data_IF_726176995080
#
_entry.id   IF_726176995080
#
_cell.length_a   1.000
_cell.length_b   1.000
_cell.length_c   1.000
_cell.angle_alpha   90.00
_cell.angle_beta   90.00
_cell.angle_gamma   90.00
#
_symmetry.space_group_name_H-M   'P 1'
#
loop_
_entity.id
_entity.type
_entity.pdbx_description
1 polymer ?
#
# COMPACT_ATOMS: atom_id res chain seq x y z
N UNK A 1 19.20 -4.26 -34.17
CA UNK A 1 18.31 -4.59 -32.70
C UNK A 1 18.72 -4.79 -31.80
N UNK A 2 19.02 -4.09 -30.56
CA UNK A 2 19.75 -4.73 -29.47
C UNK A 2 18.59 -5.68 -28.66
N UNK A 3 18.80 -6.73 -28.51
CA UNK A 3 18.27 -7.23 -27.33
C UNK A 3 18.92 -7.26 -26.58
N UNK A 4 18.49 -6.22 -25.77
CA UNK A 4 18.80 -6.00 -24.19
C UNK A 4 18.46 -7.14 -23.30
N UNK A 5 19.54 -8.06 -22.97
CA UNK A 5 19.26 -9.38 -22.42
C UNK A 5 18.82 -8.92 -20.61
N UNK A 6 17.46 -8.77 -20.58
CA UNK A 6 16.70 -8.10 -19.40
C UNK A 6 17.23 -9.20 -18.30
N UNK A 7 18.34 -9.27 -17.33
CA UNK A 7 18.18 -9.61 -16.76
C UNK A 7 17.73 -9.36 -15.17
N UNK A 8 17.03 -10.44 -14.67
CA UNK A 8 16.00 -10.14 -13.32
C UNK A 8 17.40 -9.85 -12.35
N UNK A 9 17.04 -9.03 -11.10
CA UNK A 9 17.79 -8.30 -10.88
C UNK A 9 18.16 -9.60 -9.36
N UNK A 10 17.03 -10.53 -8.96
CA UNK A 10 17.71 -11.32 -7.85
C UNK A 10 18.28 -11.48 -6.57
N UNK A 11 18.33 -10.28 -6.29
CA UNK A 11 18.67 -9.30 -5.33
C UNK A 11 17.97 -9.99 -4.17
N UNK A 12 18.24 -10.72 -3.42
CA UNK A 12 17.25 -11.43 -2.21
C UNK A 12 16.91 -9.91 -1.79
N UNK A 13 15.29 -10.66 -1.04
CA UNK A 13 14.50 -9.51 -0.17
C UNK A 13 14.39 -9.87 1.07
N UNK A 14 14.12 -11.36 0.98
CA UNK A 14 14.00 -12.19 2.16
C UNK A 14 14.33 -13.30 2.88
N UNK A 15 14.02 -13.74 3.60
CA UNK A 15 14.89 -15.05 4.33
C UNK A 15 14.31 -16.44 3.54
N UNK A 16 13.66 -16.32 2.72
CA UNK A 16 13.28 -17.73 1.95
C UNK A 16 13.54 -17.96 1.14
N UNK A 17 13.28 -18.61 0.22
CA UNK A 17 14.09 -19.62 -1.23
C UNK A 17 12.93 -18.66 -2.28
N UNK A 18 11.78 -18.21 -2.10
CA UNK A 18 11.13 -17.67 -3.31
C UNK A 18 11.26 -15.79 -2.96
N UNK A 19 12.07 -15.07 -1.81
CA UNK A 19 11.97 -13.69 -1.12
C UNK A 19 13.56 -13.24 -2.31
N UNK A 20 12.89 -13.36 -3.80
CA UNK A 20 13.97 -12.43 -5.07
C UNK A 20 13.24 -11.29 -6.03
N UNK A 21 13.89 -10.65 -5.69
CA UNK A 21 13.70 -9.15 -6.82
C UNK A 21 13.35 -9.62 -7.92
N UNK A 22 11.97 -9.30 -8.26
CA UNK A 22 11.33 -9.68 -9.53
C UNK A 22 11.58 -8.80 -10.82
N UNK A 23 11.94 -7.63 -10.65
CA UNK A 23 12.40 -6.69 -11.43
C UNK A 23 13.81 -6.47 -12.59
N UNK A 24 13.86 -5.97 -13.56
CA UNK A 24 15.06 -6.18 -13.79
C UNK A 24 15.97 -5.33 -13.37
N UNK A 25 17.64 -5.62 -13.39
CA UNK A 25 19.05 -5.14 -12.92
C UNK A 25 18.78 -3.32 -12.99
N UNK A 26 18.99 -2.38 -12.32
CA UNK A 26 18.82 -1.37 -12.38
C UNK A 26 18.27 -0.28 -11.33
N UNK A 27 17.24 -0.82 -10.98
CA UNK A 27 16.32 -0.35 -9.79
C UNK A 27 16.44 0.71 -8.67
N UNK A 28 17.34 1.64 -9.21
CA UNK A 28 18.09 2.84 -7.94
C UNK A 28 18.49 2.25 -6.81
N UNK A 29 18.55 0.83 -6.25
CA UNK A 29 18.55 0.03 -4.54
C UNK A 29 17.71 -0.25 -3.95
N UNK A 30 16.16 -0.43 -4.76
CA UNK A 30 14.91 -0.25 -4.34
C UNK A 30 14.26 -1.68 -5.04
N UNK A 31 14.65 -2.93 -3.90
CA UNK A 31 13.94 -4.44 -4.65
C UNK A 31 12.46 -4.83 -3.63
N UNK A 32 11.81 -5.42 -4.95
CA UNK A 32 10.08 -5.81 -4.33
C UNK A 32 10.51 -7.26 -4.80
N UNK A 33 9.53 -8.21 -3.97
CA UNK A 33 8.99 -9.65 -3.76
C UNK A 33 7.97 -10.05 -5.23
N UNK A 34 7.27 -8.59 -5.29
CA UNK A 34 6.59 -9.12 -6.29
C UNK A 34 5.96 -7.42 -7.09
N UNK A 35 5.21 -7.36 -7.59
CA UNK A 35 4.50 -6.51 -8.86
C UNK A 35 3.40 -5.93 -7.94
N UNK A 36 2.56 -6.57 -7.22
CA UNK A 36 1.78 -6.04 -6.06
C UNK A 36 2.64 -5.37 -4.63
N UNK A 37 3.70 -5.88 -4.49
CA UNK A 37 4.46 -5.02 -3.20
C UNK A 37 5.12 -4.04 -3.98
N UNK A 38 5.40 -3.50 -5.40
CA UNK A 38 5.68 -2.35 -5.58
C UNK A 38 4.60 -1.74 -6.06
N UNK A 39 3.32 -1.82 -6.17
CA UNK A 39 2.14 -1.03 -6.28
C UNK A 39 1.52 -0.35 -5.34
N UNK A 40 1.46 -1.39 -3.83
CA UNK A 40 1.48 -0.81 -2.84
C UNK A 40 2.40 0.52 -1.96
N UNK A 41 3.83 -0.15 -2.27
CA UNK A 41 4.88 0.85 -1.83
C UNK A 41 4.93 1.95 -2.74
N UNK A 42 4.13 2.42 -3.93
CA UNK A 42 4.20 3.51 -5.09
C UNK A 42 2.61 4.56 -4.45
N UNK A 43 1.87 3.55 -4.17
CA UNK A 43 0.82 4.24 -3.50
C UNK A 43 1.15 4.84 -1.77
N UNK A 44 2.07 4.25 -1.18
CA UNK A 44 1.87 4.87 0.12
C UNK A 44 2.84 5.73 0.10
N UNK A 45 3.95 5.73 -0.78
CA UNK A 45 5.12 7.21 -1.19
C UNK A 45 4.54 8.61 -1.82
N UNK A 46 3.19 8.01 -2.63
CA UNK A 46 2.45 9.33 -3.18
C UNK A 46 1.51 9.87 -2.24
N UNK A 47 0.75 9.04 -1.09
CA UNK A 47 0.11 9.47 0.15
C UNK A 47 0.98 10.45 0.73
N UNK A 48 2.20 9.89 1.56
CA UNK A 48 3.13 10.16 2.19
C UNK A 48 3.71 11.65 1.53
N UNK A 49 3.99 11.46 0.31
CA UNK A 49 4.11 13.04 -0.26
C UNK A 49 2.92 13.84 -0.49
N UNK A 50 2.04 13.66 -0.58
CA UNK A 50 0.43 14.85 -0.20
C UNK A 50 0.18 14.74 1.15
N UNK A 51 1.55 14.17 1.75
CA UNK A 51 1.31 14.95 3.18
C UNK A 51 0.11 13.80 4.31
N UNK A 52 -0.37 12.35 3.88
CA UNK A 52 -0.93 11.86 4.60
C UNK A 52 0.01 10.86 5.30
N UNK A 53 -0.35 10.67 6.82
CA UNK A 53 0.19 9.56 7.86
C UNK A 53 -0.31 8.17 6.84
N UNK A 54 0.87 7.01 6.75
CA UNK A 54 0.85 6.03 6.55
C UNK A 54 1.62 5.14 7.10
N UNK A 55 1.00 4.24 7.76
CA UNK A 55 1.67 2.93 8.88
C UNK A 55 1.47 1.70 8.24
N UNK A 56 2.41 1.08 7.46
CA UNK A 56 2.72 -0.88 7.23
C UNK A 56 1.90 -1.64 8.50
N UNK A 57 0.83 -2.21 7.84
CA UNK A 57 1.19 -3.42 8.92
C UNK A 57 2.20 -4.28 9.38
N UNK A 58 1.66 -4.87 10.55
CA UNK A 58 2.71 -5.84 10.97
C UNK A 58 2.75 -7.64 9.88
N UNK A 59 3.72 -8.11 9.87
CA UNK A 59 3.32 -9.41 9.47
C UNK A 59 2.22 -10.18 10.07
N UNK A 60 2.00 -9.72 11.18
CA UNK A 60 0.61 -10.90 11.63
C UNK A 60 -0.35 -10.03 11.68
N UNK A 61 -0.67 -9.04 11.53
CA UNK A 61 -1.69 -8.05 10.78
C UNK A 61 -2.47 -8.47 9.79
N UNK A 62 -1.12 -8.35 8.65
CA UNK A 62 -1.55 -8.94 7.17
C UNK A 62 -1.89 -10.67 7.49
N UNK A 63 -1.56 -11.24 8.18
CA UNK A 63 -1.47 -13.01 8.06
C UNK A 63 -3.06 -12.80 8.44
N UNK A 64 -3.37 -12.39 9.79
CA UNK A 64 -4.45 -12.73 10.29
C UNK A 64 -5.71 -11.71 10.06
N UNK A 65 -5.37 -10.47 9.80
CA UNK A 65 -6.88 -10.00 9.23
C UNK A 65 -6.53 -9.06 8.12
N UNK A 66 -5.75 -9.38 7.05
CA UNK A 66 -5.64 -9.23 5.33
C UNK A 66 -5.03 -7.37 5.35
N UNK A 67 -4.97 -6.90 6.32
CA UNK A 67 -4.35 -5.44 6.88
C UNK A 67 -2.86 -5.31 6.28
N UNK A 68 -2.76 -4.65 4.71
CA UNK A 68 -1.18 -4.31 4.07
C UNK A 68 -0.92 -3.24 4.94
N UNK A 69 -1.45 -2.03 5.38
CA UNK A 69 -1.46 -0.92 5.94
C UNK A 69 -2.34 -0.03 6.50
N UNK A 70 -2.07 0.65 7.39
CA UNK A 70 -3.17 1.80 8.10
C UNK A 70 -3.00 3.18 7.27
N UNK A 71 -4.25 4.03 7.21
CA UNK A 71 -3.83 5.44 6.80
C UNK A 71 -4.83 6.40 8.03
N UNK A 72 -4.09 7.21 8.22
CA UNK A 72 -4.73 8.32 9.03
C UNK A 72 -5.77 9.30 8.42
N UNK A 73 -6.83 8.97 9.08
CA UNK A 73 -7.98 10.19 8.44
C UNK A 73 -8.50 11.19 8.78
N UNK A 74 -8.64 11.68 8.56
CA UNK A 74 -9.41 13.05 9.57
C UNK A 74 -10.91 13.03 10.24
N UNK A 75 -11.08 13.87 11.09
CA UNK A 75 -12.41 13.32 12.14
C UNK A 75 -13.44 13.59 10.74
N UNK A 76 -13.52 14.63 9.64
CA UNK A 76 -14.18 14.58 8.97
C UNK A 76 -14.35 13.63 7.74
N UNK A 77 -13.03 13.39 7.26
CA UNK A 77 -13.15 12.12 6.15
C UNK A 77 -13.94 10.67 7.11
N UNK A 78 -14.05 10.92 8.24
CA UNK A 78 -14.09 9.72 9.25
C UNK A 78 -15.37 10.16 9.68
N UNK A 79 -16.58 11.17 9.64
CA UNK A 79 -17.41 12.05 10.07
C UNK A 79 -18.55 10.62 9.33
N UNK A 80 -18.18 9.66 8.82
CA UNK A 80 -18.84 8.43 8.05
C UNK A 80 -18.74 6.98 9.06
N UNK A 81 -17.61 7.15 10.21
CA UNK A 81 -17.29 5.76 10.88
C UNK A 81 -17.03 5.88 12.45
N UNK A 82 -18.37 6.19 13.18
CA UNK A 82 -18.25 6.39 14.59
C UNK A 82 -16.92 4.72 15.18
N UNK A 83 -15.56 5.64 14.98
CA UNK A 83 -14.69 5.00 15.83
C UNK A 83 -13.54 6.13 16.35
N UNK A 84 -13.13 5.85 17.64
CA UNK A 84 -12.21 7.13 18.48
C UNK A 84 -10.74 7.28 17.92
N UNK A 85 -10.20 6.43 16.81
CA UNK A 85 -8.51 6.56 16.85
C UNK A 85 -8.34 6.95 15.03
N UNK A 86 -9.03 7.90 14.53
CA UNK A 86 -8.62 8.34 13.36
C UNK A 86 -7.73 7.44 12.36
N UNK A 87 -7.89 5.95 12.28
CA UNK A 87 -7.19 5.18 11.28
C UNK A 87 -8.23 4.30 11.10
N UNK A 88 -7.96 3.96 9.50
CA UNK A 88 -8.39 2.94 8.89
C UNK A 88 -7.59 1.80 8.12
N UNK A 89 -7.86 1.05 8.29
CA UNK A 89 -7.47 -0.29 7.81
C UNK A 89 -7.52 -0.43 6.28
N UNK A 90 -6.43 -0.30 5.40
CA UNK A 90 -6.29 -0.84 4.17
C UNK A 90 -5.49 -2.23 3.69
N UNK A 91 -6.66 -2.97 2.66
CA UNK A 91 -6.32 -3.56 1.99
C UNK A 91 -6.04 -3.34 0.27
N UNK A 92 -4.83 -3.74 -0.17
CA UNK A 92 -3.98 -3.09 -1.19
C UNK A 92 -4.61 -4.64 -2.19
N UNK A 93 -5.12 -3.54 -3.50
CA UNK A 93 -4.78 -5.05 -4.84
C UNK A 93 -4.66 -4.03 -5.58
N UNK A 94 -3.90 -4.87 -6.65
CA UNK A 94 -3.53 -4.79 -8.10
C UNK A 94 -4.93 -4.69 -8.94
N UNK A 95 -5.73 -5.65 -8.66
CA UNK A 95 -6.88 -6.27 -9.88
C UNK A 95 -7.98 -5.17 -9.24
N UNK A 96 -8.47 -4.53 -9.53
CA UNK A 96 -9.92 -4.00 -9.99
C UNK A 96 -10.70 -4.29 -9.46
N UNK A 97 -10.89 -5.62 -9.76
CA UNK A 97 -12.09 -6.77 -10.03
C UNK A 97 -12.28 -7.15 -8.40
N UNK A 98 -11.01 -7.64 -8.00
CA UNK A 98 -10.89 -7.73 -6.42
C UNK A 98 -11.58 -7.14 -5.53
N UNK A 99 -12.04 -5.65 -6.09
CA UNK A 99 -12.81 -4.70 -4.71
C UNK A 99 -14.37 -5.39 -4.38
N UNK A 100 -14.97 -5.54 -5.76
CA UNK A 100 -16.22 -6.37 -6.06
C UNK A 100 -16.51 -8.17 -5.95
N UNK A 101 -15.06 -8.87 -5.67
CA UNK A 101 -15.03 -10.39 -5.52
C UNK A 101 -15.06 -10.77 -3.87
N UNK A 102 -15.31 -11.72 -3.95
CA UNK A 102 -15.28 -12.81 -2.99
C UNK A 102 -13.86 -11.89 -1.78
N UNK A 103 -12.94 -11.81 -2.34
CA UNK A 103 -11.83 -11.15 -1.71
C UNK A 103 -12.32 -9.70 -1.07
N UNK A 104 -12.80 -8.79 -1.93
CA UNK A 104 -13.52 -7.63 -1.23
C UNK A 104 -14.10 -7.61 -0.20
N UNK A 105 -15.77 -8.36 -0.52
CA UNK A 105 -16.30 -8.90 0.52
C UNK A 105 -15.76 -9.25 1.84
N UNK A 106 -15.04 -10.26 1.98
CA UNK A 106 -14.27 -10.87 2.93
C UNK A 106 -13.45 -9.44 3.76
N UNK A 107 -12.97 -8.83 2.88
CA UNK A 107 -12.07 -7.64 3.07
C UNK A 107 -13.25 -6.80 4.24
N UNK A 108 -13.86 -6.05 3.87
CA UNK A 108 -15.30 -5.26 4.17
C UNK A 108 -15.87 -5.77 5.49
N UNK A 109 -15.87 -7.60 5.62
CA UNK A 109 -16.94 -8.21 6.68
C UNK A 109 -15.90 -8.18 7.80
N UNK A 110 -14.11 -8.05 7.97
CA UNK A 110 -13.40 -7.82 8.31
C UNK A 110 -13.48 -6.57 8.77
N UNK A 111 -14.04 -5.56 8.28
CA UNK A 111 -13.71 -4.03 8.95
C UNK A 111 -12.49 -3.47 8.26
N UNK A 112 -12.01 -3.54 7.26
CA UNK A 112 -11.13 -3.41 5.79
C UNK A 112 -11.16 -2.98 4.95
N UNK A 113 -10.91 -1.71 4.35
CA UNK A 113 -10.99 -1.35 3.35
C UNK A 113 -10.59 -1.93 1.99
N UNK A 114 -11.00 -2.95 1.42
CA UNK A 114 -10.09 -2.74 0.14
C UNK A 114 -9.98 -1.77 -1.47
N UNK A 115 -8.75 -1.50 -1.48
CA UNK A 115 -8.74 -0.24 -2.05
C UNK A 115 -7.53 -0.47 -3.39
N UNK A 116 -7.84 -0.58 -4.70
CA UNK A 116 -7.29 -0.11 -5.71
C UNK A 116 -7.05 0.99 -6.57
N UNK A 117 -5.94 1.38 -6.97
CA UNK A 117 -5.55 2.40 -7.42
C UNK A 117 -4.90 2.01 -9.33
N UNK A 118 -5.36 2.48 -9.58
CA UNK A 118 -4.85 2.58 -11.97
C UNK A 118 -3.00 2.22 -11.41
N UNK A 119 -2.50 1.18 -12.35
CA UNK A 119 -0.87 0.93 -12.55
C UNK A 119 -0.65 1.74 -13.07
N UNK A 120 -1.28 2.53 -14.09
CA UNK A 120 -0.76 3.43 -14.92
C UNK A 120 -0.64 4.49 -14.31
N UNK A 121 -1.54 5.38 -13.36
CA UNK A 121 -0.97 6.17 -12.20
C UNK A 121 -0.03 6.18 -11.49
N UNK A 122 0.60 4.83 -10.74
CA UNK A 122 1.22 4.57 -10.20
C UNK A 122 2.82 4.41 -10.98
N UNK A 123 2.40 3.89 -12.06
CA UNK A 123 3.89 4.00 -13.19
C UNK A 123 4.00 5.57 -13.31
N UNK A 124 3.30 6.46 -13.60
CA UNK A 124 3.49 7.67 -14.14
C UNK A 124 4.02 8.50 -12.93
N UNK A 125 3.82 8.09 -11.71
CA UNK A 125 4.31 8.43 -10.32
C UNK A 125 5.31 8.45 -10.03
N UNK A 126 5.85 6.97 -10.37
CA UNK A 126 7.30 6.52 -10.46
C UNK A 126 8.16 7.31 -11.39
N UNK A 127 7.99 7.72 -12.25
CA UNK A 127 8.31 8.07 -13.86
C UNK A 127 8.34 9.29 -13.29
N UNK A 128 8.06 10.44 -12.64
CA UNK A 128 7.79 11.73 -12.27
C UNK A 128 8.88 12.04 -11.74
N UNK A 129 9.75 13.03 -12.67
CA UNK A 129 11.23 13.96 -11.94
C UNK A 129 10.80 15.67 -11.87
N UNK A 130 9.37 16.12 -12.58
CA UNK A 130 8.97 17.14 -12.37
C UNK A 130 8.38 17.53 -10.62
N UNK A 131 8.53 18.28 -10.09
CA UNK A 131 8.19 18.73 -9.08
C UNK A 131 6.67 18.52 -9.26
N UNK A 132 6.26 19.70 -10.25
CA UNK A 132 4.35 19.84 -10.24
C UNK A 132 3.69 18.96 -10.43
N UNK A 133 4.73 17.89 -11.74
CA UNK A 133 4.05 16.43 -12.20
C UNK A 133 3.68 15.59 -10.97
N UNK A 134 4.58 15.11 -10.33
CA UNK A 134 4.72 14.68 -8.87
C UNK A 134 3.46 15.31 -8.38
N UNK A 135 3.26 17.11 -7.62
CA UNK A 135 2.38 17.23 -7.08
C UNK A 135 0.90 16.89 -7.29
N UNK A 136 0.57 17.02 -8.64
CA UNK A 136 -0.59 16.73 -9.56
C UNK A 136 -1.53 15.29 -9.73
N UNK A 137 0.06 14.30 -9.83
CA UNK A 137 0.00 13.39 -9.82
C UNK A 137 -0.54 12.28 -8.13
N UNK A 138 0.15 13.19 -7.39
CA UNK A 138 -0.14 12.45 -5.33
C UNK A 138 -1.42 12.78 -5.10
N UNK A 139 -1.62 14.30 -5.72
CA UNK A 139 -3.38 14.31 -5.54
C UNK A 139 -4.44 13.90 -6.45
N UNK A 140 -3.93 13.50 -7.51
CA UNK A 140 -4.90 12.25 -7.99
C UNK A 140 -4.89 10.88 -7.90
N UNK A 141 -3.87 10.79 -7.37
CA UNK A 141 -3.77 9.36 -6.67
C UNK A 141 -4.42 9.34 -5.53
N UNK A 142 -4.45 10.39 -4.71
CA UNK A 142 -5.02 10.91 -3.17
C UNK A 142 -6.31 10.88 -3.41
N UNK A 143 -6.93 11.55 -4.50
CA UNK A 143 -8.33 11.39 -4.34
C UNK A 143 -8.99 10.26 -5.05
N UNK A 144 -8.42 9.33 -5.50
CA UNK A 144 -8.43 8.31 -6.21
C UNK A 144 -8.94 6.92 -4.97
N UNK A 145 -7.58 7.29 -3.60
CA UNK A 145 -7.45 6.56 -2.79
C UNK A 145 -9.12 6.62 -1.60
N UNK A 146 -9.26 7.91 -1.58
CA UNK A 146 -10.51 8.34 -0.35
C UNK A 146 -11.62 8.38 -0.75
N UNK A 147 -11.53 8.27 -2.80
CA UNK A 147 -12.91 7.90 -2.74
C UNK A 147 -12.89 6.42 -3.21
N UNK A 148 -12.27 5.61 -3.24
CA UNK A 148 -12.23 3.79 -2.71
C UNK A 148 -12.67 3.87 -1.55
N UNK A 149 -11.76 4.13 -0.65
CA UNK A 149 -11.91 4.31 1.15
C UNK A 149 -13.58 5.04 0.85
N UNK A 150 -14.50 5.92 0.53
CA UNK A 150 -15.74 6.53 0.86
C UNK A 150 -16.68 5.76 0.58
N UNK A 151 -16.65 4.85 -0.40
CA UNK A 151 -17.03 3.87 -1.74
C UNK A 151 -17.14 2.60 -0.48
N UNK A 152 -16.18 2.16 -0.15
CA UNK A 152 -16.10 1.03 1.30
C UNK A 152 -17.17 1.40 2.37
N UNK A 153 -16.89 2.82 2.75
CA UNK A 153 -17.38 3.29 4.52
C UNK A 153 -18.80 2.90 4.05
N UNK A 154 -19.84 3.23 2.81
CA UNK A 154 -20.46 3.45 2.00
C UNK A 154 -21.36 2.11 2.34
N UNK A 155 -20.98 1.17 1.69
CA UNK A 155 -21.15 -0.33 1.78
C UNK A 155 -21.53 -0.93 2.78
N UNK A 156 -20.04 -0.39 3.77
CA UNK A 156 -20.22 -1.57 4.64
C UNK A 156 -20.58 -0.63 6.04
N UNK A 157 -21.34 0.54 5.97
CA UNK A 157 -22.66 1.23 6.70
C UNK A 157 -24.27 0.40 6.62
N UNK A 158 -24.08 -0.66 5.48
CA UNK A 158 -25.71 -1.29 4.98
C UNK A 158 -25.46 -2.43 5.28
N UNK A 159 -24.24 -2.66 6.03
CA UNK A 159 -24.08 -4.62 6.35
C UNK A 159 -24.09 -4.37 7.68
N UNK A 160 -25.02 -4.99 8.12
CA UNK A 160 -25.40 -5.44 9.35
C UNK A 160 -24.63 -6.34 10.28
N UNK A 161 -24.05 -5.37 11.78
CA UNK A 161 -22.61 -6.03 12.51
C UNK A 161 -21.06 -5.46 11.92
N UNK A 162 -21.19 -5.62 10.59
CA UNK A 162 -19.66 -5.21 10.03
C UNK A 162 -19.50 -3.97 11.22
N UNK A 163 -18.13 -4.01 11.64
CA UNK A 163 -17.60 -2.58 12.89
C UNK A 163 -15.96 -2.30 11.66
N UNK A 164 -15.62 -1.34 11.84
CA UNK A 164 -14.24 -0.80 11.44
C UNK A 164 -13.11 -1.31 12.11
N UNK A 165 -12.33 -1.80 11.51
CA UNK A 165 -11.21 -2.37 11.96
C UNK A 165 -10.90 -1.39 12.70
N UNK A 166 -10.11 -1.43 13.96
CA UNK A 166 -9.36 -0.91 14.90
C UNK A 166 -7.86 -1.06 14.68
N UNK A 167 -7.55 0.42 15.28
CA UNK A 167 -5.70 -0.35 15.09
C UNK A 167 -5.89 -0.92 16.86
N UNK A 168 -4.41 -2.03 16.81
CA UNK A 168 -4.63 -2.60 18.14
C UNK A 168 -3.54 -1.32 18.98
N UNK A 169 -4.10 -1.82 20.62
CA UNK A 169 -3.96 -0.50 21.74
C UNK A 169 -2.64 -0.06 21.81
N UNK A 170 -1.75 -0.99 21.00
CA UNK A 170 -0.04 -0.92 20.96
C UNK A 170 0.05 -0.05 20.01
N UNK A 171 -0.91 0.37 18.95
CA UNK A 171 0.06 0.97 17.76
C UNK A 171 0.66 2.32 17.83
N UNK A 172 2.17 1.97 17.70
CA UNK A 172 3.00 2.75 17.79
C UNK A 172 3.00 2.99 16.42
N UNK A 173 3.17 4.70 16.24
CA UNK A 173 3.77 5.14 14.78
C UNK A 173 5.06 5.05 15.18
N UNK A 174 5.32 3.79 14.02
CA UNK A 174 6.44 3.32 13.73
C UNK A 174 6.30 4.19 12.38
N UNK A 175 6.94 5.34 12.64
CA UNK A 175 7.90 6.30 11.31
C UNK A 175 8.76 5.45 10.54
N UNK A 176 8.08 4.59 9.63
CA UNK A 176 8.77 3.69 8.68
C UNK A 176 10.46 4.83 8.56
N UNK A 177 10.89 4.27 9.90
CA UNK A 177 12.51 4.41 9.17
C UNK A 177 12.36 3.32 8.39
N UNK A 178 12.67 3.93 6.71
CA UNK A 178 12.91 3.13 5.58
C UNK A 178 12.96 1.50 6.26
N UNK A 179 12.22 0.10 6.19
CA UNK A 179 12.76 -0.89 5.60
C UNK A 179 12.62 -1.02 4.91
N UNK A 180 13.33 -0.60 3.52
CA UNK A 180 14.15 -0.90 2.93
C UNK A 180 15.12 -1.79 3.65
N UNK A 181 15.49 -2.51 3.71
CA UNK A 181 16.45 -3.26 4.41
C UNK A 181 17.81 -2.62 3.67
N UNK A 182 18.48 -1.94 4.44
CA UNK A 182 19.54 -2.13 4.50
C UNK A 182 20.50 -2.53 4.81
N UNK A 183 20.43 -3.68 3.92
CA UNK A 183 21.58 -5.09 4.13
C UNK A 183 22.94 -4.39 4.25
N UNK A 184 23.34 -4.57 5.32
CA UNK A 184 24.91 -4.25 5.21
C UNK A 184 25.43 -4.49 4.54
N UNK A 185 26.47 -3.74 3.85
CA UNK A 185 27.66 -4.18 2.23
C UNK A 185 28.63 -4.89 3.40
N UNK A 186 28.50 -6.58 3.48
CA UNK A 186 29.64 -7.46 3.50
C UNK A 186 30.13 -7.66 2.09
N UNK A 187 31.03 -6.60 2.04
CA UNK A 187 32.27 -6.91 0.91
C UNK A 187 32.86 -8.24 1.24
N UNK A 188 33.22 -9.14 0.04
CA UNK A 188 33.84 -10.19 0.34
C UNK A 188 35.25 -10.08 0.28
N UNK A 189 36.14 -10.79 1.25
CA UNK A 189 37.44 -9.89 1.85
C UNK A 189 38.41 -10.72 0.16
#
# INVERSE_FOLDING_TARGET
MNTINKSICRKRTGSCGYDFCYQEVGHNGRCFSSFGRKMEYLVQEALKFAGRKVVSATEEEDKRDGVDWWIECSPEELLMVLEKRGYVAVQFTVNREATYSNKGCNAMDNGVMIVWVSDVDLKMWEKATNDDARKALALKITDCFLNAIDSSINIMRHLPGVKLRQPPNDFRFREETADVRQVNIVQPA
#
